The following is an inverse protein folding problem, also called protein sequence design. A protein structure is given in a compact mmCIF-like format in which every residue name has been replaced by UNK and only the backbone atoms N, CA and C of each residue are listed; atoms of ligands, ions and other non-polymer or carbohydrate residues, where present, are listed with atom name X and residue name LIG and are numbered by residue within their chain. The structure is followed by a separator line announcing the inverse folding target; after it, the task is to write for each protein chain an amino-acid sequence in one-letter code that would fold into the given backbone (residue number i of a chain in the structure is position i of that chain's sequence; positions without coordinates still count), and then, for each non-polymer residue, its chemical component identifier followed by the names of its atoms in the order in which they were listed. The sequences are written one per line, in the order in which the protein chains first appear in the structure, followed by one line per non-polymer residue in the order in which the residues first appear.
data_IF_794233395926
#
_entry.id   IF_794233395926
#
_cell.length_a   1.000
_cell.length_b   1.000
_cell.length_c   1.000
_cell.angle_alpha   90.00
_cell.angle_beta   90.00
_cell.angle_gamma   90.00
#
_symmetry.space_group_name_H-M   'P 1'
#
loop_
_entity.id
_entity.type
_entity.pdbx_description
1 polymer ?
#
# COMPACT_ATOMS: atom_id res chain seq x y z
N UNK A 1 5.46 -20.96 -4.89
CA UNK A 1 5.29 -19.95 -3.51
C UNK A 1 4.07 -20.90 -2.83
N UNK A 2 4.93 -21.56 -1.71
CA UNK A 2 3.57 -22.28 -0.85
C UNK A 2 3.28 -21.67 0.35
N UNK A 3 2.07 -22.46 0.91
CA UNK A 3 0.43 -21.88 2.05
C UNK A 3 2.20 -20.94 3.00
N UNK A 4 2.75 -21.45 3.09
CA UNK A 4 3.65 -20.54 4.36
C UNK A 4 4.18 -19.04 4.06
N UNK A 5 4.81 -19.46 2.64
CA UNK A 5 5.09 -17.61 1.42
C UNK A 5 4.08 -17.02 1.31
N UNK A 6 2.77 -17.38 1.30
CA UNK A 6 1.68 -16.92 1.12
C UNK A 6 1.10 -15.61 2.17
N UNK A 7 0.88 -16.45 3.27
CA UNK A 7 0.93 -16.38 4.57
C UNK A 7 1.68 -15.17 5.24
N UNK A 8 3.14 -15.16 5.12
CA UNK A 8 4.14 -14.27 5.27
C UNK A 8 4.03 -12.83 4.60
N UNK A 9 3.92 -13.48 3.11
CA UNK A 9 3.27 -11.54 1.92
C UNK A 9 2.28 -10.96 2.41
N UNK A 10 1.24 -11.99 3.15
CA UNK A 10 0.04 -11.03 3.67
C UNK A 10 0.19 -10.70 4.79
N UNK A 11 0.85 -11.36 5.67
CA UNK A 11 0.86 -10.69 6.71
C UNK A 11 2.13 -9.31 6.58
N UNK A 12 3.40 -9.20 5.97
CA UNK A 12 4.04 -8.20 5.54
C UNK A 12 3.20 -6.91 4.88
N UNK A 13 2.23 -7.08 3.96
CA UNK A 13 1.43 -6.89 3.34
C UNK A 13 0.28 -6.10 4.22
N UNK A 14 -0.38 -6.52 5.12
CA UNK A 14 -0.44 -5.75 6.39
C UNK A 14 -0.20 -5.02 6.99
N UNK A 15 0.78 -5.77 7.79
CA UNK A 15 1.98 -4.63 8.81
C UNK A 15 2.47 -3.57 8.11
N UNK A 16 2.87 -3.92 6.86
CA UNK A 16 3.58 -2.33 6.14
C UNK A 16 2.50 -1.53 5.12
N UNK A 17 1.62 -2.52 5.10
CA UNK A 17 0.27 -1.16 4.73
C UNK A 17 -0.23 -0.78 5.65
N UNK A 18 -0.55 -1.01 7.06
CA UNK A 18 -0.76 -0.11 8.63
C UNK A 18 -0.13 0.69 8.97
N UNK A 19 1.01 0.52 8.93
CA UNK A 19 2.33 1.40 9.35
C UNK A 19 1.92 2.49 8.51
N UNK A 20 2.47 1.95 6.71
CA UNK A 20 2.05 3.44 6.08
C UNK A 20 0.90 4.35 5.99
N UNK A 21 -0.08 3.77 5.84
CA UNK A 21 -1.40 4.33 5.82
C UNK A 21 -1.32 5.42 7.47
N UNK A 22 -0.98 4.91 8.41
CA UNK A 22 -0.50 5.41 9.62
C UNK A 22 -0.17 6.36 9.86
N UNK A 23 0.93 6.42 8.72
CA UNK A 23 1.69 7.82 8.55
C UNK A 23 1.40 9.08 7.90
N UNK A 24 0.33 8.04 6.60
CA UNK A 24 -0.28 9.49 5.93
C UNK A 24 -1.24 9.94 6.31
N UNK A 25 -2.21 9.46 6.98
CA UNK A 25 -3.15 10.00 8.16
C UNK A 25 -2.61 10.71 9.17
N UNK A 26 -1.57 10.37 10.09
CA UNK A 26 -0.85 11.34 10.74
C UNK A 26 -0.38 12.67 10.03
N UNK A 27 0.06 12.80 8.60
CA UNK A 27 0.84 13.50 8.06
C UNK A 27 -0.52 14.61 7.21
N UNK A 28 -1.76 13.96 6.90
CA UNK A 28 -3.04 14.53 6.96
C UNK A 28 -3.32 15.28 7.93
N UNK A 29 -3.42 14.68 9.34
CA UNK A 29 -4.01 15.53 10.25
C UNK A 29 -2.64 16.56 11.03
N UNK A 30 -1.57 16.57 10.65
CA UNK A 30 -0.85 17.37 11.08
C UNK A 30 -0.20 18.47 9.93
N UNK A 31 -0.97 18.65 8.72
CA UNK A 31 -0.52 19.67 8.07
C UNK A 31 -1.62 20.27 7.52
N UNK A 32 -1.51 21.60 6.79
CA UNK A 32 -2.74 22.22 6.10
C UNK A 32 -2.74 21.80 4.87
N UNK A 33 -1.64 21.31 4.05
CA UNK A 33 -1.85 21.02 2.77
C UNK A 33 -2.30 19.88 2.33
N UNK A 34 -3.67 19.12 2.48
CA UNK A 34 -4.03 17.96 2.42
C UNK A 34 -3.08 16.98 0.93
N UNK A 35 -3.32 17.71 -0.16
CA UNK A 35 -3.07 17.41 -1.38
C UNK A 35 -1.87 17.81 -1.65
N UNK A 36 -0.64 18.18 -0.79
CA UNK A 36 0.49 18.16 -0.80
C UNK A 36 0.92 16.34 0.05
N UNK A 37 0.46 16.41 0.93
CA UNK A 37 0.67 14.62 1.41
C UNK A 37 -0.51 13.21 0.34
N UNK A 38 -1.23 13.49 0.08
CA UNK A 38 -1.65 13.10 -1.22
C UNK A 38 -1.04 12.62 -2.61
N UNK A 39 -0.08 13.39 -3.03
CA UNK A 39 0.25 13.61 -3.84
C UNK A 39 1.87 12.77 -3.55
N UNK A 40 2.58 13.21 -2.61
CA UNK A 40 3.77 12.48 -1.57
C UNK A 40 3.42 11.14 -1.17
N UNK A 41 2.35 10.88 -0.91
CA UNK A 41 1.77 9.32 -0.47
C UNK A 41 1.36 8.44 -1.58
N UNK A 42 1.11 9.57 -2.67
CA UNK A 42 0.92 8.49 -4.17
C UNK A 42 2.29 8.27 -4.81
N UNK A 43 2.79 9.36 -4.65
CA UNK A 43 4.53 8.79 -5.60
C UNK A 43 5.26 7.84 -4.56
N UNK A 44 4.85 7.66 -3.47
CA UNK A 44 5.70 6.87 -2.11
C UNK A 44 5.03 5.23 -2.82
N UNK A 45 3.80 5.28 -2.05
CA UNK A 45 3.52 3.78 -2.81
C UNK A 45 3.55 3.73 -4.12
N UNK A 46 3.71 4.41 -5.04
CA UNK A 46 4.15 4.04 -6.26
C UNK A 46 5.70 3.30 -6.06
N UNK A 47 6.48 4.40 -5.50
CA UNK A 47 7.90 3.95 -5.61
C UNK A 47 8.33 2.45 -5.00
N UNK A 48 7.62 2.13 -3.85
CA UNK A 48 6.96 1.00 -3.03
C UNK A 48 6.99 -0.74 -3.90
N UNK A 49 6.15 -0.35 -4.87
CA UNK A 49 5.19 -1.06 -5.38
C UNK A 49 6.15 -1.50 -6.69
N UNK A 50 6.92 -0.32 -7.30
CA UNK A 50 7.92 -0.76 -8.37
C UNK A 50 9.37 -1.18 -7.57
N UNK A 51 10.03 -0.96 -6.56
CA UNK A 51 10.67 -1.95 -5.84
C UNK A 51 10.22 -2.92 -5.14
N UNK A 52 9.36 -3.33 -4.63
CA UNK A 52 8.88 -4.77 -4.05
C UNK A 52 9.06 -5.52 -5.48
N UNK A 53 7.66 -4.66 -6.73
CA UNK A 53 8.05 -5.70 -7.95
C UNK A 53 9.54 -6.14 -8.53
N UNK A 54 10.64 -4.96 -8.49
CA UNK A 54 11.91 -5.28 -8.74
C UNK A 54 12.86 -5.98 -7.83
N UNK A 55 12.18 -6.55 -6.88
CA UNK A 55 12.94 -7.43 -6.10
C UNK A 55 12.56 -8.63 -6.17
N UNK A 56 11.27 -8.56 -6.45
CA UNK A 56 10.32 -10.17 -6.44
C UNK A 56 11.12 -10.27 -7.86
N UNK A 57 11.50 -9.85 -8.94
CA UNK A 57 11.95 -10.20 -10.10
C UNK A 57 12.93 -10.93 -9.92
N UNK A 58 14.47 -10.22 -9.27
CA UNK A 58 15.72 -10.55 -9.12
C UNK A 58 16.17 -11.13 -8.23
N UNK A 59 15.40 -11.58 -7.22
CA UNK A 59 15.20 -12.88 -5.85
C UNK A 59 15.38 -13.92 -6.63
N UNK A 60 16.10 -14.98 -6.14
CA UNK A 60 15.86 -16.27 -6.72
C UNK A 60 15.27 -17.11 -4.90
N UNK A 61 16.02 -16.46 -4.00
CA UNK A 61 15.15 -17.04 -3.03
C UNK A 61 13.57 -17.28 -2.54
N UNK A 62 12.71 -18.11 -2.64
CA UNK A 62 11.75 -18.39 -2.24
C UNK A 62 11.24 -17.46 -1.41
N UNK A 63 11.78 -17.76 0.01
CA UNK A 63 11.09 -16.51 1.24
C UNK A 63 11.21 -15.00 0.75
N UNK A 64 12.05 -14.77 0.09
CA UNK A 64 12.41 -13.50 -0.19
C UNK A 64 11.55 -12.80 -1.07
N UNK A 65 10.65 -13.43 -1.98
CA UNK A 65 9.88 -13.29 -2.89
C UNK A 65 8.58 -12.72 -1.65
N UNK A 66 8.09 -13.56 -1.44
CA UNK A 66 7.48 -13.39 -0.59
C UNK A 66 7.10 -12.51 0.16
N UNK A 67 8.32 -11.61 1.10
CA UNK A 67 8.75 -10.28 1.47
C UNK A 67 8.72 -9.39 0.57
N UNK A 68 8.96 -9.40 -0.85
CA UNK A 68 9.06 -8.54 -1.49
C UNK A 68 7.42 -8.55 -2.26
N UNK A 69 6.83 -9.31 -2.65
CA UNK A 69 5.38 -9.31 -2.81
C UNK A 69 4.66 -8.48 -1.55
N UNK A 70 4.84 -9.10 -0.63
CA UNK A 70 4.16 -8.24 0.32
C UNK A 70 4.47 -6.52 0.69
N UNK A 71 5.83 -5.80 0.19
CA UNK A 71 6.19 -5.11 0.22
C UNK A 71 5.20 -4.53 -0.93
N UNK A 72 4.91 -4.85 -2.42
CA UNK A 72 4.54 -4.21 -3.17
C UNK A 72 2.68 -3.90 -2.92
N UNK A 73 2.51 -4.85 -2.24
CA UNK A 73 0.74 -5.12 -1.74
C UNK A 73 0.90 -3.66 -0.69
N UNK A 74 1.34 -3.67 0.25
CA UNK A 74 1.66 -3.07 0.97
C UNK A 74 0.72 -1.42 1.09
N UNK A 75 1.12 -0.71 -0.06
CA UNK A 75 0.20 0.34 0.13
C UNK A 75 -1.11 0.58 -0.55
N UNK A 76 -1.30 -1.03 -1.03
CA UNK A 76 -2.78 -0.74 -1.67
C UNK A 76 -3.79 -1.65 -0.61
N UNK A 77 -3.38 -1.84 0.13
CA UNK A 77 -4.00 -2.08 1.15
C UNK A 77 -5.20 -0.89 1.76
N UNK A 78 -4.43 0.09 1.99
CA UNK A 78 -5.20 0.96 2.47
C UNK A 78 -6.25 1.82 1.22
N UNK A 79 -5.94 1.70 -0.16
CA UNK A 79 -6.71 1.99 -1.44
C UNK A 79 -8.12 1.02 -1.61
N UNK A 80 -7.52 -0.03 -0.78
CA UNK A 80 -9.04 -0.72 -0.26
C UNK A 80 -9.33 -0.34 0.23
N UNK A 81 -9.13 -0.03 1.20
CA UNK A 81 -10.26 0.68 2.30
C UNK A 81 -10.94 2.06 1.62
N UNK A 82 -10.33 2.84 1.02
CA UNK A 82 -10.87 3.80 0.38
C UNK A 82 -11.75 3.98 -0.75
N UNK A 83 -11.79 3.27 -1.48
CA UNK A 83 -12.60 2.49 -2.62
C UNK A 83 -13.95 3.00 -2.41
N UNK A 84 -14.37 2.27 -1.29
CA UNK A 84 -16.12 2.11 -0.48
C UNK A 84 -16.53 3.97 -0.25
N UNK A 85 -15.38 4.38 0.43
CA UNK A 85 -15.63 5.81 0.40
C UNK A 85 -15.77 6.80 -0.80
N UNK A 86 -14.67 6.56 -1.52
CA UNK A 86 -14.61 7.57 -2.74
C UNK A 86 -15.95 7.16 -3.98
N UNK A 87 -16.94 5.96 -3.44
CA UNK A 87 -17.44 5.55 -4.56
C UNK A 87 -18.86 6.22 -3.49
N UNK A 88 -19.42 6.17 -2.53
CA UNK A 88 -20.25 6.88 -1.66
C UNK A 88 -19.99 8.76 -1.89
N UNK A 89 -18.72 9.02 -2.48
CA UNK A 89 -18.75 10.61 -2.55
C UNK A 89 -19.44 11.18 -4.11
N UNK A 90 -18.90 10.04 -4.80
CA UNK A 90 -19.18 9.83 -6.32
C UNK A 90 -20.53 10.01 -6.82
N UNK A 91 -21.16 9.14 -5.97
CA UNK A 91 -22.81 8.46 -5.93
C UNK A 91 -23.24 9.86 -5.50
N UNK A 92 -22.93 10.64 -4.44
CA UNK A 92 -23.37 11.74 -4.00
C UNK A 92 -23.26 13.20 -5.03
N UNK A 93 -22.30 13.12 -6.10
CA UNK A 93 -22.09 14.08 -7.27
C UNK A 93 -23.19 13.82 -7.78
N UNK A 94 -23.81 12.74 -8.36
CA UNK A 94 -24.07 12.33 -9.59
C UNK A 94 -26.07 12.41 -9.19
N UNK A 95 -26.26 12.44 -7.74
CA UNK A 95 -27.68 12.93 -7.74
C UNK A 95 -28.04 13.84 -6.91
#
# INVERSE_FOLDING_TARGET
MNRTDWVRATYVAAVGGGVYWALVVHALASTESARAVVVASAVTGVCLAVVGVLVFRTVSRVSLRAYAFGIALAPLTGLAAQLPMALIHLLRLLG
#
